data_IF_116721481758
#
_entry.id   IF_116721481758
#
_cell.length_a   1.000
_cell.length_b   1.000
_cell.length_c   1.000
_cell.angle_alpha   90.00
_cell.angle_beta   90.00
_cell.angle_gamma   90.00
#
_symmetry.space_group_name_H-M   'P 1'
#
loop_
_entity.id
_entity.type
_entity.pdbx_description
1 polymer ?
#
# COMPACT_ATOMS: atom_id res chain seq x y z
N UNK A 1 16.63 10.48 -11.12
CA UNK A 1 15.42 9.80 -10.53
C UNK A 1 16.00 10.21 -9.13
N UNK A 2 17.16 10.20 -8.36
CA UNK A 2 17.30 10.78 -7.25
C UNK A 2 17.19 12.14 -6.70
N UNK A 3 16.94 13.24 -7.52
CA UNK A 3 16.92 14.92 -7.37
C UNK A 3 15.14 14.86 -6.99
N UNK A 4 13.84 14.10 -7.46
CA UNK A 4 12.97 14.40 -7.84
C UNK A 4 11.83 13.19 -6.53
N UNK A 5 12.57 12.40 -5.85
CA UNK A 5 12.00 11.95 -4.84
C UNK A 5 12.17 12.70 -3.73
N UNK A 6 13.65 12.94 -3.32
CA UNK A 6 14.26 14.31 -2.75
C UNK A 6 13.30 15.25 -2.67
N UNK A 7 13.06 16.07 -3.87
CA UNK A 7 12.45 16.90 -3.79
C UNK A 7 10.68 16.64 -3.27
N UNK A 8 10.02 15.72 -3.69
CA UNK A 8 9.14 15.59 -3.11
C UNK A 8 8.87 14.85 -1.31
N UNK A 9 9.99 14.32 -0.96
CA UNK A 9 10.57 14.35 0.46
C UNK A 9 10.97 15.57 1.52
N UNK A 10 11.10 16.50 0.39
CA UNK A 10 11.47 17.82 1.03
C UNK A 10 10.07 18.65 1.24
N UNK A 11 9.30 18.43 0.13
CA UNK A 11 7.85 19.29 0.34
C UNK A 11 6.59 19.31 0.89
N UNK A 12 6.74 17.38 1.43
CA UNK A 12 6.32 16.46 2.93
C UNK A 12 6.94 17.27 4.06
N UNK A 13 7.99 17.23 3.79
CA UNK A 13 8.90 17.57 5.55
C UNK A 13 8.70 18.80 5.17
N UNK A 14 8.36 19.96 4.56
CA UNK A 14 7.87 21.08 5.18
C UNK A 14 6.73 21.70 5.21
N UNK A 15 5.66 20.99 4.71
CA UNK A 15 4.49 21.08 5.30
C UNK A 15 4.41 20.13 6.49
N UNK A 16 4.76 19.12 6.62
CA UNK A 16 4.96 18.46 8.12
C UNK A 16 6.29 19.48 9.25
N UNK A 17 6.76 19.96 8.60
CA UNK A 17 7.05 20.95 9.59
C UNK A 17 6.53 22.23 10.37
N UNK A 18 6.04 22.35 8.81
CA UNK A 18 4.74 23.70 9.39
C UNK A 18 3.43 23.10 10.10
N UNK A 19 3.06 21.95 9.89
CA UNK A 19 2.16 21.66 11.01
C UNK A 19 2.55 20.99 11.98
N UNK A 20 3.08 20.49 12.32
CA UNK A 20 4.08 20.34 13.57
C UNK A 20 4.37 21.86 14.36
N UNK A 21 4.73 23.02 13.41
CA UNK A 21 4.99 24.13 14.47
C UNK A 21 3.27 24.91 14.74
N UNK A 22 2.68 24.60 13.79
CA UNK A 22 0.90 25.32 14.46
C UNK A 22 0.71 24.26 15.15
N UNK A 23 0.85 22.81 15.85
CA UNK A 23 0.43 21.68 16.33
C UNK A 23 1.25 22.56 17.99
N UNK A 24 2.78 22.74 17.73
CA UNK A 24 3.76 22.99 18.94
C UNK A 24 2.66 24.31 19.37
N UNK A 25 1.95 24.99 18.38
CA UNK A 25 2.00 26.74 18.97
C UNK A 25 0.50 26.25 19.99
N UNK A 26 -0.05 25.36 19.41
CA UNK A 26 -1.40 25.34 20.23
C UNK A 26 -1.60 24.24 21.33
N UNK A 27 -0.38 23.36 21.33
CA UNK A 27 0.13 22.80 22.55
C UNK A 27 0.24 23.89 23.90
N UNK A 28 0.62 24.67 23.80
CA UNK A 28 1.26 25.93 24.71
C UNK A 28 0.11 26.58 24.63
N UNK A 29 -0.80 27.32 23.88
CA UNK A 29 -2.14 27.92 23.87
C UNK A 29 -2.76 27.12 25.04
N UNK A 30 -2.91 25.52 24.46
CA UNK A 30 -3.65 25.37 25.69
C UNK A 30 -3.62 24.83 27.03
N UNK A 31 -1.98 24.72 27.11
CA UNK A 31 -1.63 24.71 28.57
C UNK A 31 -1.80 25.88 29.57
N UNK A 32 -1.68 26.76 28.46
CA UNK A 32 -1.96 28.41 29.69
C UNK A 32 -3.28 28.75 29.73
N UNK A 33 -4.16 28.40 29.23
CA UNK A 33 -5.60 28.47 29.15
C UNK A 33 -6.51 27.31 30.34
N UNK A 34 -5.72 26.23 31.16
CA UNK A 34 -6.26 25.86 31.76
C UNK A 34 -5.94 26.09 33.78
N UNK A 35 -5.70 27.22 33.84
CA UNK A 35 -5.22 27.75 35.22
C UNK A 35 -6.14 28.25 36.41
N UNK A 36 -7.18 29.15 35.12
CA UNK A 36 -7.88 30.04 35.86
C UNK A 36 -8.98 29.43 36.42
N UNK A 37 -9.42 28.84 37.73
CA UNK A 37 -10.14 29.12 38.20
C UNK A 37 -11.02 29.57 38.70
N UNK A 38 -12.14 29.70 38.49
CA UNK A 38 -13.25 30.93 38.86
C UNK A 38 -13.74 30.66 40.03
N UNK A 39 -14.24 31.88 40.74
CA UNK A 39 -15.99 31.57 41.02
C UNK A 39 -16.44 33.02 40.81
N UNK A 40 -17.87 32.78 40.78
CA UNK A 40 -19.39 33.06 40.32
C UNK A 40 -19.63 34.41 40.30
N UNK A 41 -20.39 34.90 39.14
CA UNK A 41 -21.48 35.80 38.92
C UNK A 41 -22.29 36.20 37.24
N UNK A 42 -23.50 36.28 37.56
CA UNK A 42 -24.98 36.45 36.82
C UNK A 42 -24.78 36.29 35.31
N UNK A 43 -25.89 35.80 34.76
CA UNK A 43 -26.01 35.62 33.29
C UNK A 43 -25.83 36.79 32.41
N UNK A 44 -24.84 36.43 31.76
CA UNK A 44 -24.38 37.28 30.69
C UNK A 44 -24.82 37.49 29.12
N UNK A 45 -25.96 38.29 29.24
CA UNK A 45 -27.10 37.62 27.49
C UNK A 45 -25.39 37.31 26.50
N UNK A 46 -25.98 36.04 26.10
CA UNK A 46 -25.73 35.43 24.77
C UNK A 46 -25.94 36.41 23.69
N UNK A 47 -24.94 37.62 23.52
CA UNK A 47 -24.83 38.11 22.70
C UNK A 47 -24.01 37.18 21.28
N UNK A 48 -25.10 36.45 20.13
CA UNK A 48 -24.68 36.02 18.92
C UNK A 48 -23.81 37.14 18.33
N UNK A 49 -22.57 37.23 18.58
CA UNK A 49 -22.09 38.12 17.59
C UNK A 49 -21.22 37.51 16.71
N UNK A 50 -21.16 37.44 15.45
CA UNK A 50 -20.97 36.67 14.30
C UNK A 50 -19.74 36.69 14.73
N UNK A 51 -18.93 35.51 14.26
CA UNK A 51 -17.31 35.49 14.75
C UNK A 51 -16.51 35.99 13.61
N UNK A 52 -15.38 36.71 14.28
CA UNK A 52 -14.88 37.82 13.33
C UNK A 52 -13.85 37.08 12.41
N UNK A 53 -13.63 36.90 11.49
CA UNK A 53 -13.27 36.00 10.20
C UNK A 53 -11.63 36.77 10.63
N UNK A 54 -10.74 36.41 11.78
CA UNK A 54 -9.32 35.94 11.45
C UNK A 54 -8.84 35.00 11.52
N UNK A 55 -7.68 34.99 10.88
CA UNK A 55 -6.77 33.87 10.39
C UNK A 55 -6.76 33.03 11.85
N UNK A 56 -6.95 33.98 12.88
CA UNK A 56 -6.06 32.93 13.98
C UNK A 56 -7.27 31.95 14.49
N UNK A 57 -8.55 32.35 14.11
CA UNK A 57 -9.77 31.49 14.54
C UNK A 57 -10.04 29.71 13.36
N UNK A 58 -9.24 30.56 12.44
CA UNK A 58 -9.63 29.26 10.94
C UNK A 58 -8.50 28.83 11.44
N UNK A 59 -7.47 28.49 11.88
CA UNK A 59 -6.34 27.70 11.86
C UNK A 59 -6.21 26.35 11.28
N UNK A 60 -7.47 25.86 12.46
CA UNK A 60 -7.97 24.36 12.25
C UNK A 60 -8.52 23.94 10.47
N UNK A 61 -9.75 25.30 10.12
CA UNK A 61 -9.49 24.99 9.02
C UNK A 61 -8.88 24.80 7.65
N UNK A 62 -7.86 25.41 7.48
CA UNK A 62 -6.78 25.95 6.71
C UNK A 62 -5.48 24.22 6.92
N UNK A 63 -5.66 24.18 8.11
CA UNK A 63 -4.67 22.57 8.45
C UNK A 63 -5.94 21.79 7.78
N UNK A 64 -6.62 21.95 7.73
CA UNK A 64 -7.64 20.54 7.28
C UNK A 64 -7.90 20.66 5.65
N UNK A 65 -7.94 21.69 5.06
CA UNK A 65 -7.35 21.78 3.80
C UNK A 65 -6.31 22.14 3.01
N UNK A 66 -5.30 22.41 3.43
CA UNK A 66 -3.58 21.88 3.34
C UNK A 66 -3.69 20.64 3.46
N UNK A 67 -4.24 20.24 4.85
CA UNK A 67 -3.83 18.26 4.67
C UNK A 67 -4.92 17.48 3.41
N UNK A 68 -5.72 18.16 3.25
CA UNK A 68 -6.47 17.41 1.94
C UNK A 68 -6.23 17.64 1.15
N UNK A 69 -5.62 18.83 0.36
CA UNK A 69 -4.71 19.24 -0.66
C UNK A 69 -3.65 17.97 -0.90
N UNK A 70 -2.75 17.88 0.47
CA UNK A 70 -1.95 17.35 0.28
C UNK A 70 -1.90 15.66 -0.46
N UNK A 71 -2.84 15.42 0.29
CA UNK A 71 -3.51 13.88 0.25
C UNK A 71 -4.00 13.66 -1.49
N UNK A 72 -4.51 14.70 -1.83
CA UNK A 72 -4.41 14.68 -3.28
C UNK A 72 -3.56 14.61 -3.81
N UNK A 73 -2.73 15.48 -3.52
CA UNK A 73 -1.40 15.72 -4.23
C UNK A 73 -0.93 14.44 -4.69
N UNK A 74 -0.65 13.82 -3.31
CA UNK A 74 -0.10 12.64 -3.23
C UNK A 74 -0.28 11.42 -4.05
N UNK A 75 -1.98 11.42 -3.87
CA UNK A 75 -2.49 10.38 -4.45
C UNK A 75 -2.45 10.28 -6.06
N UNK A 76 -2.38 11.57 -6.55
CA UNK A 76 -2.20 11.59 -8.52
C UNK A 76 -0.48 11.54 -8.34
N UNK A 77 0.16 11.68 -7.75
CA UNK A 77 1.63 11.65 -7.84
C UNK A 77 1.84 10.06 -7.83
N UNK A 78 1.68 9.28 -6.97
CA UNK A 78 1.73 7.78 -6.68
C UNK A 78 1.21 7.00 -7.61
N UNK A 79 -0.18 6.87 -8.31
CA UNK A 79 -1.12 6.85 -9.04
C UNK A 79 0.04 7.01 -10.16
N UNK A 80 0.63 8.08 -10.71
CA UNK A 80 1.05 8.13 -11.91
C UNK A 80 2.32 7.53 -12.13
N UNK A 81 3.03 7.24 -11.00
CA UNK A 81 4.33 6.47 -10.54
C UNK A 81 4.19 4.54 -10.45
N UNK A 82 2.64 4.59 -10.29
CA UNK A 82 2.59 2.84 -10.38
C UNK A 82 2.02 3.02 -11.94
N UNK A 83 1.55 3.40 -12.58
CA UNK A 83 1.21 3.08 -13.73
C UNK A 83 2.73 3.42 -15.02
N UNK A 84 3.54 3.59 -14.64
CA UNK A 84 4.98 4.14 -15.29
C UNK A 84 5.52 3.06 -14.77
N UNK A 85 5.50 2.06 -13.43
CA UNK A 85 6.19 0.68 -12.83
C UNK A 85 5.40 -0.43 -14.22
N UNK A 86 3.95 -0.46 -13.57
CA UNK A 86 3.25 -1.43 -14.35
C UNK A 86 3.36 -1.65 -15.91
N UNK A 87 3.80 -0.62 -16.96
CA UNK A 87 4.23 -0.38 -18.22
C UNK A 87 5.26 -1.27 -18.02
N UNK A 88 6.46 -1.43 -17.39
CA UNK A 88 7.63 -1.56 -17.36
C UNK A 88 7.04 -3.45 -16.97
N UNK A 89 6.54 -3.78 -16.26
CA UNK A 89 6.50 -5.28 -15.78
C UNK A 89 5.97 -5.77 -16.84
N UNK A 90 5.04 -4.97 -17.06
CA UNK A 90 3.77 -5.90 -18.30
C UNK A 90 4.29 -6.61 -19.75
N UNK A 91 5.63 -5.84 -19.77
CA UNK A 91 6.32 -6.38 -21.22
C UNK A 91 7.11 -7.70 -20.96
N UNK A 92 8.03 -7.96 -19.68
CA UNK A 92 8.39 -9.55 -19.71
C UNK A 92 7.32 -10.55 -19.03
N UNK A 93 6.24 -9.57 -18.36
CA UNK A 93 4.98 -10.63 -17.83
C UNK A 93 4.35 -11.62 -19.37
N UNK A 94 3.83 -10.37 -20.14
CA UNK A 94 3.72 -11.10 -21.51
C UNK A 94 4.33 -11.76 -22.37
N UNK A 95 5.40 -11.40 -22.43
CA UNK A 95 6.57 -12.20 -22.87
C UNK A 95 6.13 -13.82 -22.65
N UNK A 96 6.74 -14.18 -21.38
CA UNK A 96 6.51 -15.25 -20.69
C UNK A 96 5.01 -15.59 -20.63
N UNK A 97 3.99 -15.07 -20.49
CA UNK A 97 2.73 -15.89 -21.01
C UNK A 97 2.41 -16.13 -22.00
N UNK A 98 2.96 -15.54 -23.30
CA UNK A 98 2.50 -15.65 -24.68
C UNK A 98 3.67 -16.76 -25.04
N UNK A 99 4.78 -17.11 -24.20
CA UNK A 99 5.60 -18.42 -24.91
C UNK A 99 5.06 -19.58 -24.48
N UNK A 100 4.48 -19.88 -23.08
CA UNK A 100 3.84 -21.00 -22.52
C UNK A 100 2.28 -21.26 -22.69
N UNK A 101 1.19 -20.08 -22.55
CA UNK A 101 0.54 -20.40 -22.94
C UNK A 101 -0.86 -19.88 -24.45
N UNK A 102 -1.69 -20.57 -24.93
CA UNK A 102 -2.04 -19.83 -26.13
C UNK A 102 -3.39 -18.64 -25.98
N UNK A 103 -3.55 -18.56 -24.62
CA UNK A 103 -4.78 -17.63 -24.64
C UNK A 103 -4.47 -17.11 -23.18
N UNK A 104 -3.97 -15.71 -23.94
CA UNK A 104 -3.94 -14.52 -22.78
C UNK A 104 -4.39 -13.46 -22.66
N UNK A 105 -4.95 -12.61 -21.44
CA UNK A 105 -5.54 -11.76 -21.36
C UNK A 105 -6.61 -11.63 -22.24
N UNK A 106 -7.21 -10.29 -23.22
CA UNK A 106 -8.36 -10.24 -23.86
C UNK A 106 -7.91 -9.26 -24.86
N UNK A 107 -6.64 -9.74 -25.89
CA UNK A 107 -6.46 -9.70 -26.70
C UNK A 107 -5.49 -7.46 -26.85
N UNK A 108 -5.97 -7.04 -26.04
CA UNK A 108 -5.67 -5.27 -25.97
C UNK A 108 -4.43 -5.26 -24.90
N UNK A 109 -4.39 -5.53 -23.92
CA UNK A 109 -3.54 -5.63 -22.71
C UNK A 109 -3.72 -7.10 -21.34
N UNK A 110 -2.98 -7.60 -21.19
CA UNK A 110 -2.65 -8.62 -20.74
C UNK A 110 -2.85 -8.26 -19.13
N UNK A 111 -2.34 -7.25 -18.73
CA UNK A 111 -2.56 -6.77 -16.92
C UNK A 111 -3.68 -5.71 -17.59
N UNK A 112 -4.78 -6.03 -16.53
CA UNK A 112 -5.57 -5.43 -16.39
C UNK A 112 -5.91 -4.60 -14.47
N UNK A 113 -6.16 -3.61 -14.08
CA UNK A 113 -5.99 -2.56 -13.09
C UNK A 113 -7.44 -3.32 -12.78
N UNK A 114 -7.25 -3.99 -11.24
CA UNK A 114 -7.82 -3.94 -10.54
C UNK A 114 -8.00 -3.26 -9.13
N UNK A 115 -7.28 -2.47 -8.70
CA UNK A 115 -6.77 -1.29 -8.06
C UNK A 115 -6.02 -0.11 -8.22
N UNK A 116 -5.56 0.75 -8.13
CA UNK A 116 -4.57 2.10 -8.23
C UNK A 116 -3.07 0.99 -7.91
N UNK A 117 -3.22 0.23 -7.28
CA UNK A 117 -1.86 -0.69 -6.82
C UNK A 117 -1.41 -2.32 -7.05
N UNK A 118 -2.66 -2.77 -7.54
CA UNK A 118 -3.21 -4.16 -7.96
C UNK A 118 -3.55 -3.86 -9.35
N UNK A 119 -2.48 -5.48 -10.02
CA UNK A 119 -2.72 -5.72 -11.31
C UNK A 119 -3.01 -7.03 -11.48
N UNK A 120 -4.36 -7.27 -11.82
CA UNK A 120 -4.56 -8.99 -12.19
C UNK A 120 -4.30 -8.99 -13.81
N UNK A 121 -4.19 -10.54 -14.11
CA UNK A 121 -3.91 -10.93 -15.43
C UNK A 121 -3.88 -12.17 -15.46
N UNK A 122 -4.90 -12.67 -16.76
CA UNK A 122 -5.26 -14.44 -16.50
C UNK A 122 -4.49 -14.58 -18.15
N UNK A 123 -4.07 -15.76 -18.10
CA UNK A 123 -3.87 -16.67 -18.64
C UNK A 123 -3.86 -18.55 -19.42
N UNK A 124 -4.91 -18.57 -20.28
CA UNK A 124 -4.99 -20.19 -20.58
C UNK A 124 -4.54 -20.96 -21.30
N UNK A 125 -5.10 -22.33 -22.20
CA UNK A 125 -4.48 -22.77 -23.01
C UNK A 125 -3.24 -23.97 -22.87
N UNK A 126 -3.03 -24.32 -21.96
CA UNK A 126 -2.03 -25.26 -21.93
C UNK A 126 -2.59 -26.35 -21.32
N UNK A 127 -1.69 -27.94 -21.67
CA UNK A 127 -2.54 -28.69 -20.83
C UNK A 127 -2.07 -29.03 -19.83
N UNK A 128 -3.13 -29.59 -18.97
CA UNK A 128 -3.26 -29.91 -17.57
C UNK A 128 -3.39 -29.01 -16.44
N UNK A 129 -3.41 -27.30 -17.18
CA UNK A 129 -3.92 -26.14 -16.72
C UNK A 129 -4.87 -25.75 -16.91
N UNK A 130 -5.85 -25.20 -16.08
CA UNK A 130 -7.36 -24.86 -16.36
C UNK A 130 -7.23 -23.69 -16.64
N UNK A 131 -6.52 -22.52 -15.76
CA UNK A 131 -5.85 -21.34 -16.43
C UNK A 131 -4.98 -20.83 -15.31
N UNK A 132 -4.17 -20.16 -15.44
CA UNK A 132 -3.35 -19.08 -14.71
C UNK A 132 -3.59 -17.81 -14.78
N UNK A 133 -4.18 -17.33 -13.01
CA UNK A 133 -4.15 -16.16 -12.62
C UNK A 133 -2.93 -15.94 -11.90
N UNK A 134 -2.58 -14.31 -12.21
CA UNK A 134 -1.71 -14.08 -11.16
C UNK A 134 -1.90 -12.22 -11.11
N UNK A 135 -1.38 -11.96 -9.61
CA UNK A 135 -1.68 -10.51 -8.97
C UNK A 135 -0.65 -10.01 -9.18
N UNK A 136 -0.04 -8.74 -9.86
CA UNK A 136 1.34 -7.83 -9.15
C UNK A 136 0.69 -7.00 -8.40
N UNK A 137 1.18 -7.58 -7.19
CA UNK A 137 0.97 -6.33 -6.01
C UNK A 137 2.02 -5.22 -6.02
N UNK A 138 1.96 -4.01 -6.44
CA UNK A 138 2.67 -3.01 -6.14
C UNK A 138 2.64 -1.93 -4.94
N UNK A 139 3.65 -1.20 -4.53
CA UNK A 139 3.21 -0.41 -3.13
C UNK A 139 2.39 0.34 -3.26
N UNK A 140 1.35 0.89 -2.69
CA UNK A 140 0.27 1.62 -2.48
C UNK A 140 0.90 2.94 -2.06
N UNK A 141 1.43 3.76 -3.29
CA UNK A 141 2.29 4.89 -2.94
C UNK A 141 1.23 6.43 -3.03
N UNK A 142 0.16 5.99 -3.46
CA UNK A 142 -1.13 6.86 -3.30
C UNK A 142 -1.70 7.51 -2.03
N UNK A 143 -1.69 6.18 -0.92
CA UNK A 143 -1.87 6.03 0.48
C UNK A 143 -1.02 6.29 1.63
N UNK A 144 -1.00 7.44 1.85
CA UNK A 144 0.12 7.67 3.03
C UNK A 144 0.23 7.20 4.13
N UNK A 145 -0.96 6.19 4.48
CA UNK A 145 -1.13 5.58 5.43
C UNK A 145 0.09 4.29 5.70
N UNK A 146 -0.36 3.30 3.74
CA UNK A 146 0.54 2.56 3.45
C UNK A 146 1.68 3.11 3.83
N UNK A 147 2.05 3.67 2.84
CA UNK A 147 3.71 4.55 2.58
C UNK A 147 4.52 4.38 4.06
N UNK A 148 3.64 5.23 5.19
CA UNK A 148 4.32 5.11 6.62
C UNK A 148 4.71 3.53 7.49
N UNK A 149 4.27 3.10 7.30
CA UNK A 149 3.80 1.28 7.26
C UNK A 149 5.27 0.78 6.41
N UNK A 150 5.39 0.81 5.31
CA UNK A 150 6.33 0.60 4.42
C UNK A 150 7.72 0.98 4.63
N UNK A 151 7.56 2.38 5.39
CA UNK A 151 8.90 3.24 5.64
C UNK A 151 9.34 2.18 6.94
N UNK A 152 8.24 1.49 7.75
CA UNK A 152 8.78 0.26 9.10
C UNK A 152 9.32 -0.97 8.21
N UNK A 153 8.12 -1.11 7.46
CA UNK A 153 8.27 -2.78 7.34
C UNK A 153 9.15 -3.42 6.25
N UNK A 154 9.92 -2.06 5.40
CA UNK A 154 10.02 -2.72 3.77
C UNK A 154 9.89 -3.85 3.19
N UNK A 155 8.25 -3.08 3.01
CA UNK A 155 7.96 -4.08 1.53
C UNK A 155 8.15 -3.90 0.20
N UNK A 156 8.47 -5.07 -0.54
CA UNK A 156 9.13 -5.23 -1.45
C UNK A 156 7.68 -5.83 -2.48
N UNK A 157 8.10 -5.37 -3.71
CA UNK A 157 6.82 -5.32 -4.84
C UNK A 157 6.70 -7.05 -4.95
N UNK A 158 5.34 -7.43 -4.92
CA UNK A 158 4.96 -8.90 -4.71
C UNK A 158 4.54 -9.49 -6.46
N UNK A 159 4.85 -10.23 -6.97
CA UNK A 159 4.28 -10.98 -7.73
C UNK A 159 3.49 -12.59 -7.21
N UNK A 160 2.10 -12.79 -7.23
CA UNK A 160 1.72 -13.85 -7.23
C UNK A 160 1.28 -14.33 -8.57
N UNK A 161 1.25 -15.99 -8.43
CA UNK A 161 1.38 -16.44 -9.45
C UNK A 161 -0.15 -17.57 -9.31
N UNK A 162 -0.91 -17.70 -9.41
CA UNK A 162 -2.05 -18.76 -8.71
C UNK A 162 -2.09 -19.75 -10.03
N UNK A 163 -2.24 -20.99 -10.26
CA UNK A 163 -2.00 -22.26 -11.46
C UNK A 163 -3.33 -22.93 -10.91
N UNK A 164 -4.42 -22.73 -11.71
CA UNK A 164 -5.25 -24.29 -11.15
C UNK A 164 -5.34 -25.53 -11.98
N UNK A 165 -4.89 -26.29 -11.71
CA UNK A 165 -4.79 -27.57 -12.57
C UNK A 165 -6.24 -28.00 -12.50
N UNK A 166 -6.35 -28.93 -13.57
CA UNK A 166 -7.54 -30.06 -14.04
C UNK A 166 -8.13 -31.13 -12.66
N UNK A 167 -8.75 -31.55 -12.82
CA UNK A 167 -9.66 -32.49 -11.71
C UNK A 167 -8.86 -33.84 -11.76
N UNK A 168 -8.14 -34.28 -12.40
CA UNK A 168 -7.66 -35.59 -12.76
C UNK A 168 -6.20 -35.74 -12.11
N UNK A 169 -5.51 -34.64 -11.53
CA UNK A 169 -4.43 -34.61 -10.78
C UNK A 169 -4.57 -35.24 -9.06
N UNK A 170 -3.75 -36.14 -8.85
CA UNK A 170 -4.03 -36.94 -7.69
C UNK A 170 -3.90 -35.70 -6.30
N UNK A 171 -4.44 -35.75 -5.18
CA UNK A 171 -4.35 -34.88 -4.79
C UNK A 171 -2.91 -35.07 -3.28
N UNK A 172 -2.12 -34.01 -3.89
CA UNK A 172 -0.78 -34.03 -2.48
C UNK A 172 -0.43 -32.54 -2.61
N UNK A 173 0.11 -32.79 -0.97
CA UNK A 173 0.33 -31.29 -0.58
C UNK A 173 1.81 -30.86 -0.69
N UNK A 174 2.64 -29.71 -1.13
CA UNK A 174 3.89 -29.78 -1.40
C UNK A 174 3.57 -28.35 -1.38
N UNK A 175 5.03 -27.98 -0.31
CA UNK A 175 5.48 -26.50 -0.63
C UNK A 175 7.00 -26.23 -0.56
N UNK A 176 7.63 -25.50 -1.20
CA UNK A 176 8.93 -25.45 -1.09
C UNK A 176 8.47 -24.02 -0.81
N UNK A 177 9.64 -23.59 0.28
CA UNK A 177 9.75 -22.33 0.83
C UNK A 177 11.03 -21.97 1.13
N UNK A 178 11.71 -20.49 1.11
CA UNK A 178 12.78 -20.14 1.81
C UNK A 178 12.90 -20.55 3.22
N UNK A 179 14.13 -21.09 4.21
CA UNK A 179 14.13 -21.33 5.35
C UNK A 179 13.33 -20.09 6.32
N UNK A 180 13.71 -19.15 6.71
CA UNK A 180 13.05 -17.93 6.83
C UNK A 180 11.92 -17.62 6.46
N UNK A 181 10.85 -18.33 5.74
CA UNK A 181 9.90 -17.96 5.80
C UNK A 181 9.01 -18.96 6.01
N UNK A 182 9.13 -20.78 6.32
CA UNK A 182 8.85 -21.86 6.35
C UNK A 182 7.95 -21.72 7.30
N UNK A 183 8.25 -20.91 9.14
CA UNK A 183 7.03 -21.08 9.92
C UNK A 183 6.32 -20.19 9.77
N UNK A 184 6.10 -18.78 8.98
CA UNK A 184 4.74 -17.98 8.54
C UNK A 184 4.43 -18.91 7.92
N UNK A 185 4.46 -19.66 6.30
CA UNK A 185 3.66 -20.05 5.73
C UNK A 185 3.10 -21.03 6.41
N UNK A 186 3.77 -22.09 7.29
CA UNK A 186 3.13 -23.16 7.74
C UNK A 186 2.20 -22.37 9.10
N UNK A 187 1.67 -21.64 9.11
CA UNK A 187 0.52 -20.76 10.13
C UNK A 187 -0.16 -20.20 9.15
N UNK A 188 -0.33 -19.49 7.93
CA UNK A 188 -0.72 -18.92 6.99
C UNK A 188 -1.69 -19.62 6.25
N UNK A 189 -1.34 -21.19 5.57
CA UNK A 189 -1.97 -22.50 5.35
C UNK A 189 -2.25 -23.46 6.20
N UNK A 190 -3.36 -23.36 6.48
CA UNK A 190 -4.12 -24.71 7.38
C UNK A 190 -3.51 -26.34 6.86
N UNK A 191 -3.75 -26.46 5.21
CA UNK A 191 -3.34 -27.81 4.77
C UNK A 191 -1.53 -28.00 4.84
N UNK A 192 -0.75 -27.00 4.92
CA UNK A 192 0.31 -27.03 4.72
C UNK A 192 0.86 -27.74 6.63
N UNK A 193 0.43 -26.83 7.23
CA UNK A 193 0.21 -27.10 8.60
C UNK A 193 0.04 -28.68 9.15
N UNK A 194 -1.45 -28.95 8.40
CA UNK A 194 -1.91 -30.15 8.58
C UNK A 194 -0.92 -31.70 8.31
N UNK A 195 -0.63 -31.23 6.93
CA UNK A 195 -0.61 -32.26 6.05
C UNK A 195 1.10 -32.77 5.55
N UNK A 196 1.93 -31.40 5.80
CA UNK A 196 2.97 -31.11 4.95
C UNK A 196 4.23 -31.31 6.54
N UNK A 197 5.02 -32.02 6.48
CA UNK A 197 6.44 -32.31 6.80
C UNK A 197 7.12 -31.28 6.59
N UNK A 198 7.94 -30.60 7.38
CA UNK A 198 9.45 -29.49 7.27
C UNK A 198 10.41 -30.62 7.03
N UNK A 199 11.11 -30.46 5.96
CA UNK A 199 11.67 -31.46 5.74
C UNK A 199 13.26 -30.47 5.26
N UNK A 200 14.41 -30.41 6.00
CA UNK A 200 15.59 -29.67 5.46
C UNK A 200 16.43 -30.58 5.38
N UNK A 201 16.50 -30.17 3.49
CA UNK A 201 17.28 -30.78 3.01
C UNK A 201 18.40 -30.37 2.08
N UNK A 202 19.89 -31.07 2.39
CA UNK A 202 21.06 -29.90 2.07
C UNK A 202 21.11 -29.77 0.76
N UNK A 203 20.44 -30.79 0.22
CA UNK A 203 20.42 -31.54 -1.50
C UNK A 203 19.42 -30.18 -2.36
N UNK A 204 18.84 -28.96 -1.65
CA UNK A 204 18.01 -28.35 -2.62
C UNK A 204 18.60 -27.12 -2.42
N UNK A 205 19.28 -26.50 -3.79
CA UNK A 205 19.68 -25.35 -4.10
C UNK A 205 19.71 -24.00 -3.16
N UNK A 206 20.53 -23.36 -1.97
CA UNK A 206 20.27 -22.54 -0.94
C UNK A 206 19.75 -20.86 -2.52
N UNK A 207 20.51 -21.07 -3.59
CA UNK A 207 20.28 -19.74 -4.36
C UNK A 207 18.80 -20.06 -4.94
N UNK A 208 17.90 -20.77 -5.00
CA UNK A 208 16.52 -20.63 -6.00
C UNK A 208 15.36 -20.54 -5.59
N UNK A 209 15.55 -19.91 -4.15
CA UNK A 209 14.62 -18.73 -3.61
C UNK A 209 14.79 -18.14 -3.08
#
# INVERSE_FOLDING_TARGET
>A
MLQLSKLSLLTLSWTALLATKVVGDELEGATSASIQTSPAAAPTKLSAAAPELTLVNYRLEVLMITAAVGLVANYFYGSRKNTVLASVWEKPITDVLQANFSAVGNGQQVLEWDSAADLLFYASGRRHCKYAQGHLMLTARQDPIALLNDLTANNYEKLQIEVTLNDDVPGFVFAAVPRKRSKAVGRDRYDVSTFAKVIASDKVPTDTV
#
